data_IF_154543427892
#
_entry.id   IF_154543427892
#
_cell.length_a   1.000
_cell.length_b   1.000
_cell.length_c   1.000
_cell.angle_alpha   90.00
_cell.angle_beta   90.00
_cell.angle_gamma   90.00
#
_symmetry.space_group_name_H-M   'P 1'
#
loop_
_entity.id
_entity.type
_entity.pdbx_description
1 polymer ?
#
# COMPACT_ATOMS: atom_id res chain seq x y z
N UNK A 1 -24.60 -32.80 -11.52
CA UNK A 1 -24.85 -31.89 -11.39
C UNK A 1 -24.30 -31.50 -11.42
N UNK A 2 -24.06 -30.92 -11.14
CA UNK A 2 -23.58 -30.36 -11.08
C UNK A 2 -22.79 -29.74 -10.51
N UNK A 3 -22.80 -29.29 -10.19
CA UNK A 3 -21.55 -29.29 -9.96
C UNK A 3 -21.31 -28.44 -10.24
N UNK A 4 -20.82 -28.37 -10.20
CA UNK A 4 -20.60 -28.05 -9.77
C UNK A 4 -19.68 -27.31 -10.30
N UNK A 5 -20.15 -26.74 -10.33
CA UNK A 5 -19.81 -26.29 -9.60
C UNK A 5 -18.47 -25.44 -9.72
N UNK A 6 -18.58 -25.63 -9.39
CA UNK A 6 -18.43 -25.31 -8.89
C UNK A 6 -17.27 -24.92 -8.77
N UNK A 7 -17.13 -24.67 -8.46
CA UNK A 7 -16.69 -24.36 -8.06
C UNK A 7 -15.59 -24.34 -8.81
N UNK A 8 -15.62 -24.30 -8.77
CA UNK A 8 -14.83 -23.46 -9.44
C UNK A 8 -14.76 -22.46 -8.99
N UNK A 9 -15.66 -22.28 -8.44
CA UNK A 9 -15.02 -21.22 -8.08
C UNK A 9 -13.85 -21.29 -7.69
N UNK A 10 -13.18 -22.11 -7.31
CA UNK A 10 -12.04 -21.89 -7.02
C UNK A 10 -11.52 -21.55 -7.20
N UNK A 11 -11.22 -21.48 -8.03
CA UNK A 11 -10.85 -21.50 -8.93
C UNK A 11 -9.91 -19.81 -8.24
N UNK A 12 -10.19 -19.65 -8.16
CA UNK A 12 -10.21 -18.23 -7.65
C UNK A 12 -8.91 -18.75 -7.20
N UNK A 13 -8.38 -18.83 -6.69
CA UNK A 13 -7.27 -19.26 -6.05
C UNK A 13 -6.29 -18.66 -6.86
N UNK A 14 -5.65 -19.67 -7.78
CA UNK A 14 -4.49 -18.80 -8.32
C UNK A 14 -4.95 -17.93 -10.06
N UNK A 15 -6.63 -17.69 -9.81
CA UNK A 15 -7.38 -17.05 -11.11
C UNK A 15 -6.68 -15.42 -11.31
N UNK A 16 -6.84 -14.79 -9.64
CA UNK A 16 -6.03 -13.06 -9.75
C UNK A 16 -5.29 -12.57 -10.69
N UNK A 17 -4.05 -13.97 -10.50
CA UNK A 17 -2.87 -13.59 -11.67
C UNK A 17 -3.65 -13.71 -12.69
N UNK A 18 -3.78 -14.79 -13.12
CA UNK A 18 -4.11 -14.98 -14.26
C UNK A 18 -5.27 -13.70 -15.32
N UNK A 19 -5.87 -13.22 -14.18
CA UNK A 19 -7.02 -12.51 -14.60
C UNK A 19 -6.25 -11.03 -14.73
N UNK A 20 -5.29 -10.88 -14.69
CA UNK A 20 -4.63 -9.48 -14.84
C UNK A 20 -4.23 -9.22 -15.74
N UNK A 21 -4.60 -7.63 -16.35
CA UNK A 21 -4.02 -6.79 -17.45
C UNK A 21 -2.78 -7.28 -18.08
N UNK A 22 -2.18 -7.61 -19.11
CA UNK A 22 -1.11 -7.60 -19.96
C UNK A 22 0.01 -6.37 -19.13
N UNK A 23 -0.45 -5.47 -18.91
CA UNK A 23 0.34 -4.84 -18.29
C UNK A 23 0.86 -5.19 -16.81
N UNK A 24 0.18 -5.72 -16.09
CA UNK A 24 0.34 -6.18 -14.70
C UNK A 24 -0.94 -5.30 -14.28
N UNK A 25 -1.97 -5.00 -14.71
CA UNK A 25 -3.05 -3.66 -14.01
C UNK A 25 -3.57 -4.99 -13.18
N UNK A 26 -4.09 -4.24 -12.40
CA UNK A 26 -4.55 -5.18 -10.82
C UNK A 26 -5.64 -5.35 -11.38
N UNK A 27 -7.08 -6.36 -10.85
CA UNK A 27 -7.67 -6.70 -10.84
C UNK A 27 -8.48 -5.98 -10.26
N UNK A 28 -10.52 -5.86 -10.32
CA UNK A 28 -11.08 -4.93 -9.84
C UNK A 28 -10.67 -5.54 -7.93
N UNK A 29 -10.78 -7.13 -8.16
CA UNK A 29 -10.68 -7.25 -6.66
C UNK A 29 -9.03 -7.28 -6.08
N UNK A 30 -8.45 -7.08 -6.99
CA UNK A 30 -7.17 -6.94 -5.97
C UNK A 30 -7.06 -5.59 -5.76
N UNK A 31 -7.57 -4.68 -6.41
CA UNK A 31 -7.77 -3.24 -6.15
C UNK A 31 -8.48 -3.26 -4.80
N UNK A 32 -9.96 -3.55 -4.36
CA UNK A 32 -10.34 -4.12 -3.72
C UNK A 32 -9.75 -4.22 -2.35
N UNK A 33 -9.07 -5.51 -2.50
CA UNK A 33 -8.10 -5.70 -1.57
C UNK A 33 -7.16 -4.90 -1.10
N UNK A 34 -6.49 -4.23 -1.81
CA UNK A 34 -5.37 -2.92 -1.62
C UNK A 34 -5.93 -2.09 -0.54
N UNK A 35 -7.64 -1.57 -1.24
CA UNK A 35 -8.30 -0.50 -0.28
C UNK A 35 -8.49 -0.89 0.95
N UNK A 36 -8.99 -2.26 1.26
CA UNK A 36 -9.35 -2.89 2.31
C UNK A 36 -8.12 -3.48 3.40
N UNK A 37 -7.03 -3.70 2.55
CA UNK A 37 -5.28 -3.61 3.69
C UNK A 37 -5.33 -2.16 3.75
N UNK A 38 -5.48 -1.57 3.53
CA UNK A 38 -4.69 0.08 3.58
C UNK A 38 -5.60 0.05 4.39
N UNK A 39 -6.59 0.58 4.63
CA UNK A 39 -7.93 1.06 5.74
C UNK A 39 -8.03 0.13 7.08
N UNK A 40 -7.55 -0.62 6.89
CA UNK A 40 -7.28 -2.06 8.40
C UNK A 40 -5.75 -1.31 9.20
N UNK A 41 -4.68 -1.60 7.57
CA UNK A 41 -3.45 -0.94 8.66
C UNK A 41 -3.32 0.21 9.26
N UNK A 42 -4.08 1.08 8.70
CA UNK A 42 -3.91 2.43 8.48
C UNK A 42 -4.66 3.21 9.73
N UNK A 43 -5.68 1.82 10.60
CA UNK A 43 -6.52 2.44 10.89
C UNK A 43 -6.46 1.44 12.49
N UNK A 44 -5.75 0.48 12.30
CA UNK A 44 -5.73 -0.85 13.25
C UNK A 44 -4.31 -1.09 14.12
N UNK A 45 -3.32 -0.89 12.62
CA UNK A 45 -2.26 -1.33 13.05
C UNK A 45 -0.93 -0.33 13.16
N UNK A 46 -1.37 0.60 12.43
CA UNK A 46 -0.73 2.14 12.33
C UNK A 46 -1.23 2.59 13.45
N UNK A 47 -0.83 2.93 14.63
CA UNK A 47 -1.27 3.91 15.75
C UNK A 47 -0.61 4.70 15.89
N UNK A 48 -0.87 6.09 17.10
CA UNK A 48 -0.05 7.04 17.35
C UNK A 48 0.17 6.12 19.26
N UNK A 49 1.31 6.41 19.97
CA UNK A 49 1.25 6.54 21.37
C UNK A 49 1.11 7.18 22.19
N UNK A 50 0.95 7.51 23.01
CA UNK A 50 0.99 8.05 24.28
C UNK A 50 1.59 9.28 23.67
N UNK A 51 2.85 9.51 23.31
CA UNK A 51 3.63 10.18 22.92
C UNK A 51 3.30 11.17 21.11
N UNK A 52 2.31 10.68 20.80
CA UNK A 52 2.22 10.56 19.60
C UNK A 52 3.06 10.48 18.28
N UNK A 53 3.92 9.21 18.88
CA UNK A 53 4.51 8.85 17.79
C UNK A 53 4.14 7.67 16.96
N UNK A 54 4.51 7.64 15.95
CA UNK A 54 3.80 6.82 14.62
C UNK A 54 4.19 5.28 15.16
N UNK A 55 3.73 4.29 15.49
CA UNK A 55 4.25 3.18 16.08
C UNK A 55 3.31 1.50 14.60
N UNK A 56 3.81 0.63 14.98
CA UNK A 56 3.11 -0.85 14.40
C UNK A 56 2.74 -1.48 15.10
N UNK A 57 1.32 -1.42 15.47
CA UNK A 57 0.90 -2.43 16.69
C UNK A 57 0.72 -4.14 16.06
N UNK A 58 2.11 -4.53 16.42
CA UNK A 58 2.20 -5.86 15.83
C UNK A 58 1.29 -7.11 16.29
N UNK A 59 1.09 -6.72 17.48
CA UNK A 59 0.06 -8.19 17.65
C UNK A 59 -1.69 -7.85 17.25
N UNK A 60 -1.85 -6.81 16.71
CA UNK A 60 -2.79 -6.14 15.84
C UNK A 60 -2.89 -6.78 14.94
N UNK A 61 -1.33 -6.94 14.12
CA UNK A 61 -1.64 -7.21 13.08
C UNK A 61 -1.73 -8.22 13.34
N UNK A 62 -1.07 -9.34 13.80
CA UNK A 62 -0.97 -10.67 13.99
C UNK A 62 -2.46 -11.64 14.07
N UNK A 63 -3.10 -10.59 14.84
CA UNK A 63 -4.71 -11.12 14.72
C UNK A 63 -6.16 -10.49 13.99
N UNK A 64 -5.18 -9.86 12.64
CA UNK A 64 -6.06 -9.62 11.70
C UNK A 64 -5.64 -10.21 10.35
N UNK A 65 -4.40 -10.01 10.52
CA UNK A 65 -4.15 -11.11 9.09
C UNK A 65 -3.12 -12.60 9.59
N UNK A 66 -3.40 -13.50 10.39
CA UNK A 66 -2.72 -14.76 11.13
C UNK A 66 -1.99 -15.31 9.76
N UNK A 67 -2.43 -15.39 8.41
CA UNK A 67 -2.28 -16.43 7.58
C UNK A 67 -0.88 -15.36 6.51
N UNK A 68 -0.99 -14.30 7.13
CA UNK A 68 -0.29 -13.73 5.96
C UNK A 68 1.08 -13.12 6.82
N UNK A 69 2.23 -12.57 5.60
CA UNK A 69 3.98 -12.89 5.72
C UNK A 69 4.06 -11.55 6.77
N UNK A 70 4.48 -11.22 7.96
CA UNK A 70 4.24 -9.95 9.02
C UNK A 70 5.66 -9.39 8.76
N UNK A 71 7.02 -10.37 8.40
CA UNK A 71 8.21 -9.81 8.60
C UNK A 71 8.23 -8.61 8.43
N UNK A 72 7.95 -7.87 7.44
CA UNK A 72 8.27 -6.66 7.48
C UNK A 72 7.50 -5.36 8.48
N UNK A 73 6.45 -5.99 8.76
CA UNK A 73 5.82 -4.99 9.60
C UNK A 73 6.25 -5.45 10.94
N UNK A 74 6.85 -6.46 11.51
CA UNK A 74 7.91 -6.72 12.37
C UNK A 74 9.01 -6.03 13.04
N UNK A 75 9.79 -5.81 11.83
CA UNK A 75 11.14 -4.70 11.34
C UNK A 75 10.28 -3.29 11.87
N UNK A 76 9.65 -3.27 11.19
CA UNK A 76 8.69 -1.71 11.58
C UNK A 76 8.32 -0.86 12.87
N UNK A 77 7.95 -2.43 13.85
CA UNK A 77 7.61 -2.80 15.09
C UNK A 77 8.24 -2.04 15.78
N UNK A 78 9.69 -2.09 15.31
CA UNK A 78 10.85 -1.97 16.14
C UNK A 78 10.89 -0.61 17.01
N UNK A 79 10.65 0.46 15.40
CA UNK A 79 10.94 1.67 15.71
C UNK A 79 9.23 1.91 15.66
N UNK A 80 9.94 3.54 15.69
CA UNK A 80 8.91 4.56 15.91
C UNK A 80 9.08 6.38 15.54
N UNK A 81 8.04 6.70 15.24
CA UNK A 81 8.26 8.12 14.53
C UNK A 81 7.57 8.95 14.54
N UNK A 82 7.68 10.34 14.20
CA UNK A 82 6.87 11.29 14.73
C UNK A 82 6.88 12.28 13.14
N UNK A 83 5.10 11.79 13.36
CA UNK A 83 4.56 12.27 12.21
C UNK A 83 5.20 13.70 12.08
N UNK A 84 4.80 14.24 10.59
CA UNK A 84 5.12 15.75 10.48
C UNK A 84 3.98 16.41 11.25
N UNK A 85 4.08 17.94 10.95
CA UNK A 85 3.48 19.22 11.58
C UNK A 85 2.14 18.86 10.61
N UNK A 86 1.48 18.84 10.86
CA UNK A 86 0.04 18.92 9.78
C UNK A 86 0.22 20.44 9.19
N UNK A 87 0.65 21.62 9.66
CA UNK A 87 0.33 22.59 9.67
C UNK A 87 1.02 23.16 8.75
N UNK A 88 2.58 22.30 8.36
CA UNK A 88 3.29 22.32 7.57
C UNK A 88 3.29 21.97 6.23
N UNK A 89 2.32 22.36 5.16
CA UNK A 89 1.98 21.95 4.23
C UNK A 89 2.85 21.62 3.39
N UNK A 90 4.23 22.04 3.43
CA UNK A 90 5.59 21.52 2.42
C UNK A 90 6.11 20.34 3.18
N UNK A 91 5.76 19.72 4.20
CA UNK A 91 6.58 18.83 5.43
C UNK A 91 5.24 17.46 5.01
N UNK A 92 4.04 17.92 5.11
CA UNK A 92 3.10 17.08 4.05
C UNK A 92 3.13 16.36 3.13
N UNK A 93 3.47 17.36 2.16
CA UNK A 93 3.79 17.14 0.77
C UNK A 93 5.17 16.06 0.40
N UNK A 94 6.11 16.16 1.42
CA UNK A 94 7.22 15.24 1.41
C UNK A 94 6.79 14.25 1.61
N UNK A 95 6.41 14.26 2.79
CA UNK A 95 5.98 13.16 3.61
C UNK A 95 5.32 11.84 2.81
N UNK A 96 4.28 12.35 2.08
CA UNK A 96 3.31 11.80 1.49
C UNK A 96 3.55 11.38 0.12
N UNK A 97 4.72 11.64 -0.40
CA UNK A 97 5.49 11.49 -1.84
C UNK A 97 6.49 10.36 -1.07
N UNK A 98 7.33 10.92 0.03
CA UNK A 98 8.15 9.54 0.35
C UNK A 98 7.31 8.41 0.75
N UNK A 99 6.19 8.52 1.32
CA UNK A 99 5.43 6.75 1.44
C UNK A 99 5.15 6.10 0.36
N UNK A 100 4.46 7.22 -0.51
CA UNK A 100 4.45 6.32 -1.49
C UNK A 100 5.83 5.80 -2.78
N UNK A 101 6.55 6.70 -2.78
CA UNK A 101 8.49 6.17 -3.34
C UNK A 101 8.83 4.77 -2.86
N UNK A 102 8.61 5.03 -1.01
CA UNK A 102 8.91 4.10 -0.63
C UNK A 102 8.39 2.37 -0.66
N UNK A 103 6.63 2.46 -1.46
CA UNK A 103 6.30 1.09 -1.33
C UNK A 103 6.67 1.28 -2.45
N UNK A 104 6.72 1.82 -3.92
CA UNK A 104 6.76 1.55 -4.86
C UNK A 104 8.34 2.52 -5.46
N UNK A 105 9.29 1.84 -5.39
CA UNK A 105 10.60 2.43 -5.61
C UNK A 105 10.67 3.18 -7.40
N UNK A 106 10.17 2.70 -8.30
CA UNK A 106 10.48 2.88 -9.40
C UNK A 106 9.16 3.75 -9.77
N UNK A 107 8.33 4.50 -9.25
CA UNK A 107 7.58 5.41 -9.49
C UNK A 107 7.89 6.49 -9.82
N UNK A 108 9.25 6.45 -8.88
CA UNK A 108 10.19 8.24 -9.13
C UNK A 108 10.58 8.19 -10.50
N UNK A 109 10.62 7.10 -11.37
CA UNK A 109 10.77 7.39 -12.77
C UNK A 109 9.41 6.97 -13.85
N UNK A 110 8.04 7.67 -13.48
CA UNK A 110 6.86 7.59 -14.09
C UNK A 110 5.76 8.55 -13.91
N UNK A 111 5.14 9.10 -15.30
CA UNK A 111 4.52 10.40 -15.19
C UNK A 111 3.91 10.01 -13.99
N UNK A 112 3.78 10.43 -12.96
CA UNK A 112 2.14 10.70 -12.30
C UNK A 112 2.14 12.00 -11.86
N UNK A 113 0.99 11.56 -11.46
CA UNK A 113 0.09 13.06 -10.45
C UNK A 113 0.17 13.43 -9.05
N UNK A 114 1.40 13.60 -8.38
CA UNK A 114 2.05 13.87 -7.31
C UNK A 114 1.26 14.47 -6.19
N UNK A 115 0.35 15.45 -7.06
CA UNK A 115 -0.35 16.41 -6.30
C UNK A 115 -1.77 15.35 -5.88
N UNK A 116 -2.12 14.86 -6.69
CA UNK A 116 -3.44 13.74 -6.13
C UNK A 116 -2.66 12.72 -5.01
N UNK A 117 -1.63 11.77 -5.56
CA UNK A 117 -1.07 10.83 -4.71
C UNK A 117 -1.29 11.92 -3.05
N UNK A 118 -0.74 12.59 -3.13
CA UNK A 118 -0.24 13.08 -1.74
C UNK A 118 -1.51 13.86 -1.06
N UNK A 119 -2.39 14.19 -1.82
CA UNK A 119 -4.12 14.28 -1.38
C UNK A 119 -4.60 13.19 -1.02
N UNK A 120 -4.18 12.07 -1.24
CA UNK A 120 -5.56 10.93 -1.14
C UNK A 120 -4.67 10.15 -0.08
N UNK A 121 -3.24 10.02 0.38
CA UNK A 121 -2.79 10.05 1.35
C UNK A 121 -2.79 10.28 2.40
N UNK A 122 -2.52 11.80 2.58
CA UNK A 122 -2.95 13.07 3.19
C UNK A 122 -4.38 12.79 4.08
N UNK A 123 -5.19 12.20 2.75
CA UNK A 123 -6.43 12.52 3.42
C UNK A 123 -6.82 11.15 3.88
N UNK A 124 -6.26 10.12 3.73
CA UNK A 124 -6.84 8.94 3.75
C UNK A 124 -7.55 8.46 2.44
N UNK A 125 -7.78 8.56 1.53
CA UNK A 125 -8.55 7.98 0.51
C UNK A 125 -8.28 6.87 -0.13
N UNK A 126 -7.98 6.16 0.85
CA UNK A 126 -7.76 4.43 0.45
C UNK A 126 -8.11 4.19 -1.20
N UNK A 127 -9.23 4.28 -1.18
CA UNK A 127 -9.95 3.77 -2.47
C UNK A 127 -9.76 3.97 -3.90
N UNK A 128 -9.08 5.91 -3.66
CA UNK A 128 -8.60 6.08 -4.85
C UNK A 128 -6.96 5.47 -4.83
N UNK A 129 -6.72 6.11 -4.08
CA UNK A 129 -5.19 5.32 -4.12
C UNK A 129 -4.66 4.28 -4.44
N UNK A 130 -5.95 3.02 -3.87
CA UNK A 130 -5.42 1.63 -4.45
C UNK A 130 -5.64 2.25 -5.73
N UNK A 131 -6.75 2.07 -6.40
CA UNK A 131 -7.32 2.39 -8.03
C UNK A 131 -5.76 2.68 -8.83
N UNK A 132 -5.61 3.48 -8.17
CA UNK A 132 -4.09 4.37 -9.23
C UNK A 132 -3.15 3.82 -9.21
N UNK A 133 -2.54 3.06 -7.62
CA UNK A 133 -1.52 2.25 -7.70
C UNK A 133 -1.93 1.04 -8.35
N UNK A 134 -3.14 0.17 -8.35
CA UNK A 134 -3.14 -0.70 -9.00
C UNK A 134 -3.75 -0.92 -10.40
N UNK A 135 -4.24 0.40 -10.78
CA UNK A 135 -4.82 0.48 -12.43
C UNK A 135 -3.88 1.53 -13.16
N UNK A 136 -3.62 2.79 -12.77
CA UNK A 136 -2.81 3.48 -13.90
C UNK A 136 -1.01 3.67 -13.59
N UNK A 137 -0.89 3.00 -12.33
CA UNK A 137 0.72 2.80 -12.49
C UNK A 137 0.82 2.13 -12.89
N UNK A 138 0.58 1.01 -13.29
CA UNK A 138 1.17 -0.46 -14.33
C UNK A 138 0.78 0.24 -15.74
N UNK A 139 -0.11 0.98 -16.26
CA UNK A 139 -0.04 1.44 -17.20
C UNK A 139 0.78 2.08 -17.71
N UNK A 140 1.23 3.26 -17.16
CA UNK A 140 2.59 4.40 -17.32
C UNK A 140 3.82 3.75 -17.28
N UNK A 141 3.64 2.61 -16.31
CA UNK A 141 4.98 2.02 -16.24
C UNK A 141 5.64 1.21 -17.31
N UNK A 142 4.23 0.33 -17.38
CA UNK A 142 4.51 -0.60 -19.62
C UNK A 142 5.09 0.15 -20.82
N UNK A 143 4.73 1.41 -20.39
CA UNK A 143 4.93 2.54 -21.14
C UNK A 143 6.77 2.92 -21.66
N UNK A 144 6.82 3.09 -20.38
CA UNK A 144 8.96 3.03 -20.32
C UNK A 144 9.07 1.89 -20.24
N UNK A 145 8.43 0.90 -19.88
CA UNK A 145 9.28 -0.76 -20.09
C UNK A 145 9.61 -0.88 -18.81
N UNK A 146 9.11 -0.99 -17.87
CA UNK A 146 9.05 -0.72 -16.40
C UNK A 146 8.35 -2.24 -16.36
N UNK A 147 9.22 -3.73 -16.22
CA UNK A 147 8.63 -4.98 -15.54
C UNK A 147 8.63 -5.34 -14.37
N UNK A 148 9.12 -4.82 -13.36
CA UNK A 148 9.07 -4.90 -11.75
C UNK A 148 7.54 -4.90 -11.80
N UNK A 149 6.81 -4.27 -12.36
CA UNK A 149 5.51 -4.01 -12.29
C UNK A 149 4.72 -4.77 -12.13
N UNK A 150 4.92 -6.29 -12.54
CA UNK A 150 4.54 -7.36 -12.15
C UNK A 150 4.27 -8.45 -11.13
N UNK A 151 5.79 -7.91 -10.46
CA UNK A 151 5.52 -9.04 -9.39
C UNK A 151 5.06 -7.74 -8.16
N UNK A 152 4.45 -6.92 -8.48
CA UNK A 152 3.69 -6.10 -7.23
C UNK A 152 1.88 -6.92 -6.89
N UNK A 153 1.84 -6.89 -5.73
CA UNK A 153 0.67 -7.92 -5.00
C UNK A 153 0.36 -6.86 -4.36
N UNK A 154 -1.14 -6.81 -3.95
CA UNK A 154 -1.75 -5.77 -3.03
C UNK A 154 -1.27 -5.57 -1.65
N UNK A 155 -1.12 -7.01 -0.93
CA UNK A 155 -0.36 -7.16 0.67
C UNK A 155 0.83 -6.77 0.45
N UNK A 156 1.52 -6.84 -0.71
CA UNK A 156 2.88 -5.92 -0.51
C UNK A 156 2.66 -4.94 -0.47
N UNK A 157 1.81 -4.26 -1.48
CA UNK A 157 1.73 -2.44 -1.45
C UNK A 157 1.09 -2.04 0.38
N UNK A 158 0.34 -2.66 0.27
CA UNK A 158 0.10 -2.29 1.55
C UNK A 158 1.27 -1.89 2.68
N UNK A 159 1.56 -3.30 2.73
CA UNK A 159 2.64 -3.34 4.34
C UNK A 159 3.99 -2.10 3.73
N UNK A 160 4.37 -2.17 2.69
CA UNK A 160 5.36 -1.06 2.42
C UNK A 160 4.95 0.43 2.50
N UNK A 161 3.37 0.97 1.75
CA UNK A 161 3.21 2.18 2.54
C UNK A 161 2.96 2.01 3.48
N UNK A 162 2.55 1.28 4.58
CA UNK A 162 2.44 1.35 6.36
C UNK A 162 3.67 1.43 6.58
N UNK A 163 4.76 0.71 6.34
CA UNK A 163 5.87 0.91 7.14
C UNK A 163 6.60 1.93 6.40
N UNK A 164 6.38 2.34 5.52
CA UNK A 164 7.13 3.52 4.94
C UNK A 164 6.51 4.96 5.69
N UNK A 165 5.52 4.54 5.75
CA UNK A 165 4.96 5.96 6.95
C UNK A 165 5.60 5.90 7.94
N UNK A 166 6.26 4.97 8.67
CA UNK A 166 7.04 5.09 10.52
C UNK A 166 8.46 5.60 9.22
N UNK A 167 8.71 4.95 8.28
CA UNK A 167 10.16 5.47 8.50
C UNK A 167 10.24 6.95 7.86
N UNK A 168 9.06 7.20 6.96
CA UNK A 168 9.38 8.50 6.43
C UNK A 168 8.90 9.86 7.49
N UNK A 169 8.50 9.56 8.21
CA UNK A 169 8.29 10.46 9.18
C UNK A 169 9.56 10.71 9.84
N UNK A 170 10.07 9.26 10.30
CA UNK A 170 11.45 9.41 11.15
C UNK A 170 12.43 10.70 10.35
N UNK A 171 12.50 10.16 9.30
CA UNK A 171 13.90 10.58 8.50
C UNK A 171 12.72 11.95 8.30
N UNK A 172 11.83 13.17 8.31
CA UNK A 172 11.32 13.99 8.03
C UNK A 172 11.98 14.90 9.18
N UNK A 173 12.08 14.39 10.30
CA UNK A 173 12.53 14.83 11.27
C UNK A 173 14.21 15.55 11.73
N UNK A 174 14.66 15.31 9.98
CA UNK A 174 16.60 15.07 10.07
C UNK A 174 16.30 16.80 9.06
#
# INVERSE_FOLDING_TARGET
>A
MLAAPMTEARADDGSSTASRGENGEFTDAEVQELEQDLTILFSQVVNRDAEGKLRIDYEAAKRLYPDRDLSVLAEAAKGSATPPDSSETEGIQEYASCVVKGAIPFIGFIDVDWKLLRAWVTQRNWGALARYLGKEVPKRAAKIGIKEIVKLNPWGIAVTLATSAITCAFWQQW
#
